data_IF_021810832388
#
_entry.id   IF_021810832388
#
_cell.length_a   1.000
_cell.length_b   1.000
_cell.length_c   1.000
_cell.angle_alpha   90.00
_cell.angle_beta   90.00
_cell.angle_gamma   90.00
#
_symmetry.space_group_name_H-M   'P 1'
#
loop_
_entity.id
_entity.type
_entity.pdbx_description
1 polymer ?
#
# COMPACT_ATOMS: atom_id res chain seq x y z
N UNK A 1 -3.03 7.61 -2.19
CA UNK A 1 -2.45 8.82 -1.54
C UNK A 1 -1.00 9.00 -1.68
N UNK A 2 -0.87 8.36 -0.95
CA UNK A 2 0.89 8.48 -1.05
C UNK A 2 1.57 7.72 -2.31
N UNK A 3 0.83 6.75 -3.08
CA UNK A 3 0.90 6.62 -4.42
C UNK A 3 1.17 8.06 -5.52
N UNK A 4 -0.23 8.59 -5.28
CA UNK A 4 -0.33 9.89 -6.11
C UNK A 4 0.86 10.45 -6.12
N UNK A 5 1.57 11.03 -4.55
CA UNK A 5 2.19 11.65 -4.30
C UNK A 5 3.68 11.43 -4.82
N UNK A 6 3.84 9.81 -4.57
CA UNK A 6 5.50 9.99 -5.64
C UNK A 6 5.44 9.76 -6.77
N UNK A 7 4.38 9.50 -7.54
CA UNK A 7 4.07 9.24 -8.84
C UNK A 7 3.97 10.99 -9.03
N UNK A 8 3.83 11.65 -8.83
CA UNK A 8 3.81 13.00 -9.65
C UNK A 8 5.54 13.89 -8.92
N UNK A 9 5.74 13.59 -7.83
CA UNK A 9 6.90 14.57 -6.99
C UNK A 9 8.43 13.60 -7.59
N UNK A 10 8.75 12.46 -8.02
CA UNK A 10 9.87 12.00 -7.82
C UNK A 10 9.80 10.75 -9.09
N UNK A 11 8.36 10.43 -9.42
CA UNK A 11 8.70 8.98 -9.93
C UNK A 11 9.37 7.63 -9.54
N UNK A 12 8.89 7.91 -8.27
CA UNK A 12 10.07 6.43 -7.53
C UNK A 12 11.55 6.85 -7.91
N UNK A 13 12.04 7.57 -7.64
CA UNK A 13 13.65 7.70 -7.70
C UNK A 13 13.94 8.52 -6.18
N UNK A 14 15.42 8.40 -6.24
CA UNK A 14 15.77 9.23 -4.55
C UNK A 14 15.56 8.46 -3.33
N UNK A 15 15.66 7.23 -3.95
CA UNK A 15 14.76 6.29 -2.01
C UNK A 15 13.54 6.81 -1.86
N UNK A 16 12.70 7.32 -2.79
CA UNK A 16 11.34 7.90 -2.38
C UNK A 16 9.79 6.77 -2.21
N UNK A 17 10.62 5.55 -2.80
CA UNK A 17 9.83 4.52 -3.66
C UNK A 17 8.99 4.11 -2.75
N UNK A 18 7.37 3.94 -2.89
CA UNK A 18 6.55 3.16 -2.48
C UNK A 18 5.95 1.93 -2.77
N UNK A 19 5.74 0.71 -2.25
CA UNK A 19 5.32 -0.72 -2.55
C UNK A 19 4.16 -0.56 -3.60
N UNK A 20 3.45 -0.11 -3.30
CA UNK A 20 2.19 0.46 -4.45
C UNK A 20 3.01 0.98 -5.89
N UNK A 21 4.05 1.71 -5.83
CA UNK A 21 4.35 2.47 -6.84
C UNK A 21 5.14 1.68 -7.56
N UNK A 22 6.33 0.39 -6.68
CA UNK A 22 6.58 -0.52 -7.89
C UNK A 22 6.27 -1.50 -7.68
N UNK A 23 4.83 -1.75 -7.49
CA UNK A 23 3.40 -2.87 -8.05
C UNK A 23 3.68 -2.71 -9.37
N UNK A 24 3.07 -1.31 -9.73
CA UNK A 24 2.80 -0.69 -10.64
C UNK A 24 3.72 -0.55 -11.94
N UNK A 25 5.03 -0.54 -11.37
CA UNK A 25 6.33 -0.03 -11.90
C UNK A 25 6.38 -1.91 -12.72
N UNK A 26 6.59 -2.71 -11.75
CA UNK A 26 6.79 -4.00 -12.50
C UNK A 26 5.72 -4.43 -12.86
N UNK A 27 4.53 -4.27 -13.17
CA UNK A 27 3.44 -4.61 -13.87
C UNK A 27 3.69 -4.40 -15.65
N UNK A 28 3.78 -2.99 -15.41
CA UNK A 28 3.98 -1.47 -16.43
C UNK A 28 5.15 -1.58 -17.51
N UNK A 29 6.57 -1.78 -16.54
CA UNK A 29 8.14 -1.44 -17.42
C UNK A 29 8.32 -3.27 -17.72
N UNK A 30 7.57 -3.98 -16.61
CA UNK A 30 8.61 -5.35 -16.55
C UNK A 30 7.19 -6.50 -17.14
N UNK A 31 6.32 -6.31 -17.44
CA UNK A 31 5.10 -6.93 -17.44
C UNK A 31 4.91 -8.14 -17.09
N UNK A 32 5.40 -7.90 -15.35
CA UNK A 32 5.65 -8.93 -14.80
C UNK A 32 4.51 -8.87 -13.45
N UNK A 33 3.26 -9.86 -14.21
CA UNK A 33 1.93 -9.84 -13.44
C UNK A 33 2.77 -10.41 -11.65
N UNK A 34 3.36 -11.86 -11.82
CA UNK A 34 3.23 -12.00 -10.59
C UNK A 34 4.24 -11.75 -9.64
N UNK A 35 5.34 -10.72 -9.73
CA UNK A 35 6.01 -10.37 -8.93
C UNK A 35 4.98 -8.95 -8.36
N UNK A 36 4.14 -8.27 -9.08
CA UNK A 36 3.16 -7.05 -8.80
C UNK A 36 2.55 -7.97 -7.92
N UNK A 37 2.12 -8.75 -7.97
CA UNK A 37 0.97 -9.40 -6.91
C UNK A 37 1.37 -10.10 -5.98
N UNK A 38 2.83 -10.83 -6.01
CA UNK A 38 3.27 -10.84 -4.72
C UNK A 38 3.73 -9.73 -2.99
N UNK A 39 4.11 -8.54 -4.12
CA UNK A 39 3.73 -7.30 -3.97
C UNK A 39 2.67 -7.14 -3.12
N UNK A 40 1.65 -7.26 -3.65
CA UNK A 40 0.42 -6.93 -3.31
C UNK A 40 -0.15 -7.85 -1.97
N UNK A 41 0.14 -8.82 -1.94
CA UNK A 41 -0.10 -9.76 -1.09
C UNK A 41 0.81 -9.77 0.25
N UNK A 42 1.70 -9.24 0.24
CA UNK A 42 2.51 -8.88 1.23
C UNK A 42 2.34 -7.35 1.82
N UNK A 43 1.83 -6.50 0.89
CA UNK A 43 1.51 -5.37 1.65
C UNK A 43 -0.19 -5.55 1.86
N UNK A 44 -0.87 -6.44 1.97
CA UNK A 44 -2.40 -7.04 2.08
C UNK A 44 -1.91 -7.36 3.42
N UNK A 45 -1.22 -8.35 4.15
CA UNK A 45 -0.88 -8.67 4.95
C UNK A 45 0.12 -8.05 6.20
N UNK A 46 0.47 -7.06 5.85
CA UNK A 46 1.28 -6.02 6.58
C UNK A 46 -0.04 -4.89 6.97
N UNK A 47 -0.90 -4.59 6.18
CA UNK A 47 -1.86 -3.94 6.48
C UNK A 47 -3.47 -4.49 6.95
N UNK A 48 -3.94 -5.25 6.61
CA UNK A 48 -4.80 -6.12 7.48
C UNK A 48 -4.95 -6.00 9.08
N UNK A 49 -3.61 -5.92 10.19
CA UNK A 49 -3.78 -5.85 11.45
C UNK A 49 -4.01 -4.59 12.08
N UNK A 50 -3.02 -3.66 11.20
CA UNK A 50 -3.55 -1.96 11.28
C UNK A 50 -5.15 -1.53 11.22
N UNK A 51 -5.82 -2.19 9.89
CA UNK A 51 -7.36 -2.26 9.82
C UNK A 51 -7.77 -2.57 10.72
N UNK A 52 -7.93 -4.08 11.35
CA UNK A 52 -8.68 -4.85 12.36
C UNK A 52 -8.52 -3.99 13.83
N UNK A 53 -7.42 -3.45 14.00
CA UNK A 53 -6.90 -2.82 15.33
C UNK A 53 -7.87 -1.21 15.09
N UNK A 54 -7.94 -0.54 14.20
CA UNK A 54 -8.62 0.67 14.26
C UNK A 54 -10.00 0.51 13.80
N UNK A 55 -10.57 -0.41 13.33
CA UNK A 55 -11.78 -0.61 13.01
C UNK A 55 -12.68 -1.72 14.45
N UNK A 56 -11.33 -2.32 15.39
CA UNK A 56 -12.14 -2.57 16.57
C UNK A 56 -12.20 -1.51 17.45
N UNK A 57 -11.28 -0.67 17.62
CA UNK A 57 -11.10 0.80 18.63
C UNK A 57 -12.13 1.48 18.06
N UNK A 58 -12.58 1.81 16.79
CA UNK A 58 -13.72 2.90 16.43
C UNK A 58 -14.76 2.11 16.97
N UNK A 59 -15.14 0.80 17.00
CA UNK A 59 -16.57 0.12 17.45
C UNK A 59 -16.20 0.30 19.03
N UNK A 60 -15.53 0.33 19.59
CA UNK A 60 -15.11 0.22 21.19
C UNK A 60 -15.54 2.02 21.80
N UNK A 61 -15.11 2.96 20.75
CA UNK A 61 -15.68 4.60 21.65
C UNK A 61 -16.96 4.30 20.58
N UNK A 62 -17.69 4.19 19.96
CA UNK A 62 -19.32 3.79 19.80
C UNK A 62 -19.72 3.72 20.54
N UNK A 63 -19.38 2.75 21.72
CA UNK A 63 -20.29 2.11 22.66
C UNK A 63 -20.02 3.05 23.88
N UNK A 64 -18.85 3.58 23.94
CA UNK A 64 -18.81 4.70 25.39
C UNK A 64 -19.52 5.77 24.58
N UNK A 65 -20.28 6.20 23.84
CA UNK A 65 -21.10 7.72 23.56
C UNK A 65 -22.67 7.45 23.73
#
# INVERSE_FOLDING_TARGET
KVYDIVAVMTGGRSDSTVLGFEMVNQQQRFQSYGHSSALAVVLFLIVLPLIIYNARQLRKQKEVR
#
